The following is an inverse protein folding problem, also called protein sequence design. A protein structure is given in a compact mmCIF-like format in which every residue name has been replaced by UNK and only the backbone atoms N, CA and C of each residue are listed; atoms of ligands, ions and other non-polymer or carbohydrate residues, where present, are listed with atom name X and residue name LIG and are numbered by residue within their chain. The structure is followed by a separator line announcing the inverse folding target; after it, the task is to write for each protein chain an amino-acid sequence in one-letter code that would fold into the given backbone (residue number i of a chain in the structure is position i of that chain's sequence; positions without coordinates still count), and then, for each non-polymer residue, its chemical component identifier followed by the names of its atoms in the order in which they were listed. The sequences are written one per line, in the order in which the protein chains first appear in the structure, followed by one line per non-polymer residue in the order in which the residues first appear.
data_IF_338217467384
#
_entry.id   IF_338217467384
#
_cell.length_a   1.000
_cell.length_b   1.000
_cell.length_c   1.000
_cell.angle_alpha   90.00
_cell.angle_beta   90.00
_cell.angle_gamma   90.00
#
_symmetry.space_group_name_H-M   'P 1'
#
loop_
_entity.id
_entity.type
_entity.pdbx_description
1 polymer ?
#
# COMPACT_ATOMS: atom_id res chain seq x y z
N UNK A 1 3.63 -26.85 41.36
CA UNK A 1 3.41 -27.16 40.02
C UNK A 1 4.06 -28.32 39.43
N UNK A 2 3.07 -28.76 38.63
CA UNK A 2 3.21 -29.99 37.99
C UNK A 2 4.28 -29.90 36.53
N UNK A 3 5.05 -31.16 36.24
CA UNK A 3 6.39 -30.83 34.90
C UNK A 3 5.33 -30.48 33.54
N UNK A 4 3.91 -31.17 33.66
CA UNK A 4 3.06 -30.16 32.54
C UNK A 4 2.66 -29.13 32.34
N UNK A 5 2.74 -28.05 33.11
CA UNK A 5 2.40 -27.22 33.76
C UNK A 5 3.81 -26.29 33.20
N UNK A 6 5.04 -26.65 33.36
CA UNK A 6 6.22 -25.71 33.35
C UNK A 6 6.22 -25.91 31.88
N UNK A 7 5.95 -27.02 30.88
CA UNK A 7 6.07 -27.18 29.91
C UNK A 7 4.87 -26.38 28.75
N UNK A 8 3.98 -26.54 29.26
CA UNK A 8 3.16 -25.67 28.54
C UNK A 8 3.31 -23.90 28.31
N UNK A 9 3.61 -23.82 29.55
CA UNK A 9 4.18 -22.17 29.76
C UNK A 9 5.39 -21.90 28.82
N UNK A 10 6.35 -22.69 28.67
CA UNK A 10 7.59 -22.70 28.25
C UNK A 10 7.08 -22.54 26.49
N UNK A 11 6.39 -23.60 26.03
CA UNK A 11 5.55 -23.17 24.82
C UNK A 11 5.04 -22.34 24.50
N UNK A 12 4.15 -21.90 25.48
CA UNK A 12 3.34 -20.56 25.11
C UNK A 12 4.63 -19.33 25.47
N UNK A 13 5.56 -19.92 25.73
CA UNK A 13 6.16 -18.11 25.58
C UNK A 13 7.30 -18.11 24.56
N UNK A 14 7.65 -19.15 24.09
CA UNK A 14 8.61 -19.38 23.06
C UNK A 14 7.37 -19.05 21.74
N UNK A 15 6.20 -19.63 21.37
CA UNK A 15 5.48 -18.91 20.26
C UNK A 15 5.27 -17.58 20.87
N UNK A 16 5.33 -16.84 22.40
CA UNK A 16 5.09 -15.50 21.76
C UNK A 16 6.27 -14.48 21.33
N UNK A 17 7.68 -15.36 21.71
CA UNK A 17 8.57 -15.04 21.30
C UNK A 17 8.73 -14.62 19.90
N UNK A 18 8.90 -15.69 18.76
CA UNK A 18 8.66 -15.90 17.84
C UNK A 18 7.45 -15.30 16.93
N UNK A 19 6.41 -15.06 17.59
CA UNK A 19 5.97 -13.56 17.35
C UNK A 19 6.20 -12.33 16.87
N UNK A 20 6.29 -12.31 18.07
CA UNK A 20 7.38 -10.79 18.04
C UNK A 20 8.22 -10.23 17.44
N UNK A 21 9.25 -11.50 17.16
CA UNK A 21 9.94 -11.39 15.92
C UNK A 21 9.60 -10.91 14.79
N UNK A 22 8.77 -12.18 14.58
CA UNK A 22 7.93 -12.11 13.36
C UNK A 22 7.49 -10.78 13.16
N UNK A 23 6.62 -10.10 13.95
CA UNK A 23 5.94 -8.90 13.94
C UNK A 23 7.31 -7.71 13.73
N UNK A 24 7.78 -7.57 14.63
CA UNK A 24 9.24 -7.00 14.18
C UNK A 24 9.69 -6.87 12.95
N UNK A 25 10.27 -7.84 12.53
CA UNK A 25 10.99 -7.57 11.00
C UNK A 25 9.72 -7.33 10.31
N UNK A 26 8.31 -7.87 10.45
CA UNK A 26 7.42 -7.23 9.10
C UNK A 26 6.74 -5.26 9.12
N UNK A 27 6.85 -5.28 10.35
CA UNK A 27 6.67 -3.80 10.77
C UNK A 27 8.23 -3.07 10.32
N UNK A 28 9.34 -3.58 10.18
CA UNK A 28 10.52 -2.92 9.58
C UNK A 28 10.42 -2.79 8.32
N UNK A 29 10.07 -3.99 7.22
CA UNK A 29 9.78 -4.23 6.27
C UNK A 29 8.83 -2.83 5.63
N UNK A 30 7.48 -2.85 6.46
CA UNK A 30 6.95 -1.98 5.77
C UNK A 30 6.81 -0.70 6.15
N UNK A 31 7.68 -0.56 7.35
CA UNK A 31 8.30 1.07 7.61
C UNK A 31 8.95 1.51 6.09
N UNK A 32 10.01 0.34 5.94
CA UNK A 32 10.84 1.03 4.83
C UNK A 32 10.37 0.90 3.56
N UNK A 33 8.97 0.00 3.42
CA UNK A 33 8.65 -0.13 2.21
C UNK A 33 7.52 1.44 1.96
N UNK A 34 7.06 1.68 3.18
CA UNK A 34 6.22 3.35 3.29
C UNK A 34 7.22 4.59 3.28
N UNK A 35 8.41 4.90 3.49
CA UNK A 35 9.30 5.27 3.32
C UNK A 35 9.39 5.83 1.47
N UNK A 36 9.58 4.24 0.82
CA UNK A 36 10.14 4.56 -0.27
C UNK A 36 8.49 5.11 -1.25
N UNK A 37 7.75 4.59 -1.16
CA UNK A 37 6.16 4.64 -1.34
C UNK A 37 5.77 5.82 -1.20
N UNK A 38 6.11 6.63 -0.28
CA UNK A 38 5.99 8.29 0.30
C UNK A 38 7.10 8.97 -0.75
N UNK A 39 7.75 8.55 -1.05
CA UNK A 39 9.03 9.08 -2.10
C UNK A 39 8.51 9.00 -3.01
N UNK A 40 8.63 7.87 -4.02
CA UNK A 40 8.30 7.92 -5.23
C UNK A 40 6.80 8.67 -5.49
N UNK A 41 5.63 8.59 -4.65
CA UNK A 41 4.20 8.62 -4.66
C UNK A 41 4.89 10.76 -4.59
N UNK A 42 4.81 11.29 -3.71
CA UNK A 42 5.32 12.45 -3.01
C UNK A 42 6.03 13.40 -4.73
N UNK A 43 6.75 12.63 -4.81
CA UNK A 43 8.26 13.56 -5.89
C UNK A 43 7.96 13.00 -7.00
N UNK A 44 6.97 12.15 -7.64
CA UNK A 44 6.65 11.70 -8.91
C UNK A 44 6.75 12.73 -9.98
N UNK A 45 6.87 13.86 -10.22
CA UNK A 45 6.89 15.28 -10.92
C UNK A 45 8.12 15.93 -10.83
N UNK A 46 9.14 15.92 -9.99
CA UNK A 46 9.96 16.54 -9.63
C UNK A 46 11.32 15.31 -10.06
N UNK A 47 11.88 16.68 -11.08
CA UNK A 47 13.11 16.16 -11.48
C UNK A 47 14.56 17.00 -11.07
N UNK A 48 14.22 18.33 -10.28
CA UNK A 48 15.23 18.87 -9.86
C UNK A 48 14.36 19.62 -8.47
N UNK A 49 15.44 19.56 -7.47
CA UNK A 49 14.90 20.47 -6.31
C UNK A 49 14.50 22.34 -6.37
N UNK A 50 15.25 22.85 -7.08
CA UNK A 50 14.79 24.06 -7.75
C UNK A 50 13.21 23.99 -7.90
N UNK A 51 12.72 23.44 -8.85
CA UNK A 51 11.73 23.03 -9.59
C UNK A 51 10.59 22.53 -8.75
N UNK A 52 10.97 22.04 -7.29
CA UNK A 52 10.23 21.65 -6.37
C UNK A 52 9.92 23.21 -5.29
N UNK A 53 10.64 23.73 -5.37
CA UNK A 53 10.84 25.15 -4.08
C UNK A 53 10.14 26.44 -5.26
N UNK A 54 9.76 26.09 -6.50
CA UNK A 54 9.27 26.94 -7.47
C UNK A 54 8.15 26.65 -7.20
N UNK A 55 7.56 25.45 -7.79
CA UNK A 55 6.21 24.70 -7.29
C UNK A 55 5.42 24.67 -5.79
N UNK A 56 6.31 24.82 -4.81
CA UNK A 56 6.13 24.99 -3.33
C UNK A 56 5.58 26.82 -3.92
N UNK A 57 6.26 27.45 -4.22
CA UNK A 57 6.53 28.72 -3.70
C UNK A 57 4.70 29.17 -4.34
N UNK A 58 4.89 29.15 -5.51
CA UNK A 58 4.06 29.33 -6.45
C UNK A 58 2.25 29.12 -6.19
N UNK A 59 2.41 27.54 -5.30
CA UNK A 59 1.26 26.44 -4.82
C UNK A 59 0.99 27.67 -3.54
N UNK A 60 1.78 28.00 -3.20
CA UNK A 60 1.34 28.73 -1.10
C UNK A 60 1.13 30.41 -1.63
N UNK A 61 1.34 30.96 -2.91
CA UNK A 61 0.76 32.26 -3.00
C UNK A 61 -0.66 32.13 -3.56
N UNK A 62 -1.38 31.01 -3.37
CA UNK A 62 -3.19 31.00 -3.58
C UNK A 62 -3.37 31.52 -2.22
N UNK A 63 -4.42 32.52 -2.73
CA UNK A 63 -5.07 33.26 -1.11
C UNK A 63 -6.21 32.59 -0.68
N UNK A 64 -6.28 31.41 -1.70
CA UNK A 64 -8.21 30.69 -1.05
C UNK A 64 -7.25 29.02 -1.27
N UNK A 65 -7.21 28.06 -0.79
CA UNK A 65 -7.43 26.59 -0.58
C UNK A 65 -8.80 26.12 -1.75
N UNK A 66 -9.99 26.97 -2.03
CA UNK A 66 -10.91 26.71 -2.76
C UNK A 66 -10.42 26.67 -4.53
N UNK A 67 -9.49 27.95 -4.58
CA UNK A 67 -8.76 27.83 -5.97
C UNK A 67 -8.05 26.71 -6.83
N UNK A 68 -7.11 26.59 -5.68
CA UNK A 68 -5.91 25.36 -5.80
C UNK A 68 -7.02 24.48 -6.17
N UNK A 69 -8.06 23.74 -5.21
CA UNK A 69 -8.53 22.07 -5.24
C UNK A 69 -9.12 22.52 -6.92
N UNK A 70 -9.65 23.72 -7.47
CA UNK A 70 -10.42 23.66 -8.48
C UNK A 70 -9.40 23.78 -9.80
N UNK A 71 -8.60 24.27 -9.77
CA UNK A 71 -7.46 24.40 -10.50
C UNK A 71 -5.92 23.21 -10.34
N UNK A 72 -6.44 22.16 -9.84
CA UNK A 72 -5.00 21.32 -9.17
C UNK A 72 -5.41 20.40 -8.84
N UNK A 73 -6.62 20.04 -8.93
CA UNK A 73 -7.53 18.47 -8.75
C UNK A 73 -8.30 17.72 -9.75
N UNK A 74 -7.86 16.75 -10.32
CA UNK A 74 -9.06 15.91 -11.32
C UNK A 74 -9.94 15.11 -9.99
N UNK A 75 -11.45 15.60 -9.66
CA UNK A 75 -12.16 14.67 -9.28
C UNK A 75 -13.29 14.09 -10.14
N UNK A 76 -13.10 14.01 -11.54
CA UNK A 76 -13.76 13.05 -12.35
C UNK A 76 -13.55 11.75 -12.44
N UNK A 77 -13.74 10.66 -11.82
CA UNK A 77 -13.09 9.40 -12.79
C UNK A 77 -12.87 9.18 -14.20
N UNK A 78 -11.93 7.88 -14.40
CA UNK A 78 -11.69 8.38 -15.62
C UNK A 78 -11.05 9.04 -16.58
N UNK A 79 -10.89 10.34 -15.99
CA UNK A 79 -10.59 11.44 -17.24
C UNK A 79 -9.25 11.11 -17.36
N UNK A 80 -8.19 11.46 -16.41
CA UNK A 80 -7.14 11.25 -16.82
C UNK A 80 -6.45 9.97 -17.55
N UNK A 81 -7.15 8.76 -17.07
CA UNK A 81 -6.97 8.11 -17.94
C UNK A 81 -7.21 7.51 -19.29
N UNK A 82 -8.15 8.19 -19.01
CA UNK A 82 -9.07 8.45 -20.52
C UNK A 82 -8.13 9.56 -21.66
N UNK A 83 -7.50 10.74 -21.31
CA UNK A 83 -6.35 11.12 -21.66
C UNK A 83 -5.33 10.59 -22.41
N UNK A 84 -4.89 10.08 -20.90
CA UNK A 84 -3.74 8.86 -21.54
C UNK A 84 -4.11 7.99 -22.62
N UNK A 85 -5.10 7.43 -22.55
CA UNK A 85 -5.26 6.01 -23.19
C UNK A 85 -6.04 6.22 -24.59
N UNK A 86 -6.52 7.11 -24.76
CA UNK A 86 -7.60 7.75 -25.56
C UNK A 86 -7.36 8.78 -26.63
N UNK A 87 -7.13 9.66 -25.77
CA UNK A 87 -6.78 11.43 -26.23
C UNK A 87 -4.97 10.70 -27.03
N UNK A 88 -4.23 9.67 -26.28
CA UNK A 88 -2.89 9.85 -26.76
C UNK A 88 -1.90 10.89 -25.94
N UNK A 89 -2.29 11.47 -25.20
CA UNK A 89 -1.87 12.67 -25.08
C UNK A 89 -0.04 12.02 -23.92
N UNK A 90 0.95 11.88 -24.65
CA UNK A 90 2.51 11.46 -24.35
C UNK A 90 2.10 10.10 -23.49
N UNK A 91 1.67 9.29 -24.44
CA UNK A 91 0.77 7.62 -24.15
C UNK A 91 2.23 6.90 -23.24
N UNK A 92 3.48 6.73 -23.28
CA UNK A 92 4.58 6.43 -22.33
C UNK A 92 4.34 6.95 -20.65
N UNK A 93 4.12 8.66 -20.92
CA UNK A 93 3.30 9.08 -19.53
C UNK A 93 2.32 8.13 -18.89
N UNK A 94 1.38 8.33 -19.51
CA UNK A 94 0.11 7.81 -19.02
C UNK A 94 0.26 6.44 -18.70
N UNK A 95 1.34 5.28 -19.05
CA UNK A 95 0.95 4.27 -19.44
C UNK A 95 2.02 4.16 -17.95
N UNK A 96 3.02 4.84 -17.55
CA UNK A 96 3.95 4.58 -16.56
C UNK A 96 2.74 5.34 -15.43
N UNK A 97 2.05 6.00 -15.30
CA UNK A 97 1.29 6.81 -13.92
C UNK A 97 0.25 5.61 -14.23
N UNK A 98 -0.30 4.85 -14.96
CA UNK A 98 -1.53 3.70 -14.37
C UNK A 98 -0.84 2.48 -13.86
N UNK A 99 0.25 1.89 -14.36
CA UNK A 99 0.71 0.73 -14.42
C UNK A 99 2.04 1.12 -12.33
N UNK A 100 2.56 2.60 -12.65
CA UNK A 100 3.25 2.67 -12.11
C UNK A 100 2.45 2.69 -10.49
N UNK A 101 1.53 3.71 -10.55
CA UNK A 101 0.53 3.75 -9.50
C UNK A 101 -0.06 2.10 -8.98
N UNK A 102 -0.83 1.59 -9.89
CA UNK A 102 -1.14 0.25 -9.56
C UNK A 102 -0.17 -0.68 -8.89
N UNK A 103 1.03 -0.60 -9.38
CA UNK A 103 2.00 -1.67 -9.10
C UNK A 103 2.64 -1.44 -7.38
N UNK A 104 2.49 0.21 -7.19
CA UNK A 104 3.39 0.39 -6.30
C UNK A 104 2.65 0.25 -5.13
N UNK A 105 0.73 -0.02 -5.50
CA UNK A 105 0.25 -0.27 -4.07
C UNK A 105 0.06 -1.95 -3.72
N UNK A 106 0.58 -3.08 -4.52
CA UNK A 106 0.43 -4.31 -4.71
C UNK A 106 1.16 -4.58 -3.18
N UNK A 107 2.64 -4.78 -2.74
CA UNK A 107 3.34 -4.46 -1.79
C UNK A 107 2.56 -4.36 -0.82
N UNK A 108 1.81 -3.41 -0.60
CA UNK A 108 1.05 -2.75 0.53
C UNK A 108 -0.26 -3.88 0.82
N UNK A 109 -0.63 -4.59 -0.19
CA UNK A 109 -1.93 -5.29 0.10
C UNK A 109 -1.30 -6.87 0.60
N UNK A 110 -0.20 -7.19 -0.16
CA UNK A 110 0.25 -8.15 0.12
C UNK A 110 0.48 -8.00 2.01
N UNK A 111 1.48 -6.61 2.09
CA UNK A 111 2.39 -6.97 3.21
C UNK A 111 1.23 -6.62 4.52
N UNK A 112 0.02 -5.72 4.01
CA UNK A 112 -1.36 -5.59 5.38
C UNK A 112 -1.66 -7.05 5.41
N UNK A 113 -1.87 -7.92 4.26
CA UNK A 113 -2.67 -9.45 4.23
C UNK A 113 -1.80 -9.89 5.08
N UNK A 114 -0.51 -10.20 5.14
CA UNK A 114 0.30 -11.04 5.74
C UNK A 114 0.42 -10.74 8.04
N UNK A 115 0.49 -9.29 7.63
CA UNK A 115 0.14 -9.11 9.18
C UNK A 115 -1.32 -9.29 9.71
N UNK A 116 -2.08 -9.19 8.45
CA UNK A 116 -3.78 -8.90 9.02
C UNK A 116 -4.54 -10.84 8.70
N UNK A 117 -3.83 -11.79 8.30
CA UNK A 117 -3.67 -12.87 7.93
C UNK A 117 -4.91 -13.94 8.96
N UNK A 118 -4.92 -13.73 10.27
CA UNK A 118 -5.81 -14.20 11.00
C UNK A 118 -7.04 -13.62 10.97
N UNK A 119 -7.15 -12.27 10.82
CA UNK A 119 -8.34 -11.36 10.88
C UNK A 119 -9.37 -11.45 10.34
N UNK A 120 -9.33 -12.52 8.89
CA UNK A 120 -9.70 -12.33 7.54
C UNK A 120 -10.63 -10.92 7.32
N UNK A 121 -9.67 -10.08 7.22
CA UNK A 121 -10.37 -8.47 7.14
C UNK A 121 -9.87 -8.13 5.94
N UNK A 122 -10.20 -8.60 5.14
CA UNK A 122 -9.59 -7.64 3.64
C UNK A 122 -10.67 -6.60 3.40
N UNK A 123 -11.91 -6.21 3.42
CA UNK A 123 -12.34 -4.89 3.91
C UNK A 123 -11.58 -3.85 4.23
N UNK A 124 -11.12 -4.24 5.38
CA UNK A 124 -9.83 -3.44 6.46
C UNK A 124 -8.92 -3.18 5.60
N UNK A 125 -8.31 -4.43 4.84
CA UNK A 125 -6.88 -4.12 4.27
C UNK A 125 -7.17 -2.92 3.19
N UNK A 126 -8.57 -3.18 2.14
CA UNK A 126 -9.15 -2.33 1.18
C UNK A 126 -8.76 -0.88 1.46
N UNK A 127 -9.58 -0.39 2.97
CA UNK A 127 -9.89 1.03 3.65
C UNK A 127 -8.35 1.43 3.97
N UNK A 128 -7.30 0.52 4.57
CA UNK A 128 -6.18 1.35 4.81
C UNK A 128 -5.77 1.67 3.81
N UNK A 129 -5.70 0.90 2.63
CA UNK A 129 -5.17 1.54 1.43
C UNK A 129 -5.70 2.57 0.74
N UNK A 130 -6.95 2.43 0.40
CA UNK A 130 -7.38 3.62 0.02
C UNK A 130 -7.61 5.18 0.69
N UNK A 131 -7.51 4.93 2.37
CA UNK A 131 -7.05 5.91 3.31
C UNK A 131 -5.43 6.57 3.50
N UNK A 132 -5.13 5.35 3.06
CA UNK A 132 -3.50 5.63 2.39
C UNK A 132 -3.12 6.71 1.44
N UNK A 133 -3.82 5.76 0.58
CA UNK A 133 -3.57 6.69 -0.79
C UNK A 133 -4.65 8.00 -1.35
N UNK A 134 -5.24 8.06 -0.24
CA UNK A 134 -6.22 9.51 -0.26
C UNK A 134 -5.01 10.62 0.72
N UNK A 135 -4.44 10.04 1.42
CA UNK A 135 -3.49 10.67 2.09
C UNK A 135 -2.41 11.46 1.18
N UNK A 136 -2.13 10.85 0.65
CA UNK A 136 -1.30 10.94 -0.36
C UNK A 136 -1.07 11.78 -1.24
N UNK A 137 -2.26 11.87 -1.72
CA UNK A 137 -3.22 12.83 -2.92
C UNK A 137 -3.23 14.49 -2.25
N UNK A 138 -3.54 14.38 -0.88
CA UNK A 138 -3.98 15.19 0.07
C UNK A 138 -2.62 15.91 0.26
N UNK A 139 -1.78 15.09 0.81
CA UNK A 139 -0.42 15.68 1.14
C UNK A 139 0.07 16.05 -0.10
N UNK A 140 -0.26 15.77 -1.65
CA UNK A 140 0.69 16.37 -2.43
C UNK A 140 0.05 17.62 -2.89
N UNK A 141 -1.41 17.54 -3.02
CA UNK A 141 -2.17 19.13 -3.38
C UNK A 141 -2.35 20.23 -1.92
N UNK A 142 -1.82 19.57 -0.70
CA UNK A 142 -1.17 20.70 0.45
C UNK A 142 0.20 20.94 0.34
N UNK A 143 0.94 20.36 -0.15
CA UNK A 143 2.49 20.64 -0.20
C UNK A 143 2.38 21.57 -2.04
N UNK A 144 1.88 21.18 -2.79
CA UNK A 144 2.13 21.55 -4.16
C UNK A 144 2.88 20.76 -4.67
N UNK A 145 3.32 19.90 -4.78
CA UNK A 145 4.16 18.56 -4.80
C UNK A 145 3.47 18.25 -6.31
N UNK A 146 2.34 18.21 -6.50
CA UNK A 146 1.34 17.52 -7.36
C UNK A 146 0.32 18.11 -7.42
N UNK A 147 -0.48 16.97 -7.99
CA UNK A 147 -2.51 17.29 -8.33
C UNK A 147 -2.98 15.90 -7.62
N UNK A 148 -3.98 16.57 -6.82
CA UNK A 148 -5.13 15.70 -6.57
C UNK A 148 -5.85 14.77 -7.45
N UNK A 149 -5.20 13.62 -7.90
CA UNK A 149 -6.42 13.19 -8.83
C UNK A 149 -7.02 11.61 -8.26
N UNK A 150 -8.15 11.73 -8.40
CA UNK A 150 -9.03 10.51 -7.95
C UNK A 150 -8.75 9.23 -9.04
N UNK A 151 -8.01 9.30 -10.25
CA UNK A 151 -7.36 8.06 -11.04
C UNK A 151 -6.40 7.35 -10.11
N UNK A 152 -5.93 8.31 -9.28
CA UNK A 152 -4.54 8.08 -9.26
C UNK A 152 -4.98 6.88 -7.83
N UNK A 153 -6.06 7.55 -6.84
CA UNK A 153 -6.34 6.89 -6.29
C UNK A 153 -6.97 5.25 -5.94
N UNK A 154 -8.02 5.68 -7.28
CA UNK A 154 -8.69 3.81 -7.87
C UNK A 154 -7.73 3.13 -8.03
N UNK A 155 -6.34 3.48 -8.80
CA UNK A 155 -4.90 2.59 -9.37
C UNK A 155 -4.76 2.19 -7.99
N UNK A 156 -4.31 2.91 -7.22
CA UNK A 156 -3.87 2.41 -5.91
C UNK A 156 -4.71 1.58 -5.38
N UNK A 157 -5.70 1.93 -5.43
CA UNK A 157 -7.05 0.83 -4.34
C UNK A 157 -7.26 -0.09 -5.20
N UNK A 158 -7.11 -0.74 -6.66
CA UNK A 158 -6.58 -1.65 -7.47
C UNK A 158 -5.87 -2.29 -7.09
N UNK A 159 -4.32 -1.77 -6.89
CA UNK A 159 -3.04 -2.10 -6.83
C UNK A 159 -3.41 -3.35 -5.38
N UNK A 160 -3.86 -2.12 -4.07
CA UNK A 160 -4.14 -3.50 -3.35
C UNK A 160 -4.81 -4.40 -2.99
N UNK A 161 -5.63 -4.34 -3.70
CA UNK A 161 -6.86 -5.43 -4.16
C UNK A 161 -5.53 -6.60 -4.64
N UNK A 162 -4.63 -6.44 -5.71
CA UNK A 162 -4.09 -7.83 -6.16
C UNK A 162 -3.28 -7.63 -5.39
N UNK A 163 -2.84 -6.99 -4.35
CA UNK A 163 -1.79 -7.40 -3.48
C UNK A 163 -2.58 -8.29 -2.44
N UNK A 164 -3.66 -8.10 -1.92
CA UNK A 164 -4.40 -9.10 -1.40
C UNK A 164 -4.93 -10.68 -1.99
N UNK A 165 -5.27 -10.49 -2.96
CA UNK A 165 -5.47 -11.74 -4.04
C UNK A 165 -4.32 -12.31 -4.45
N UNK A 166 -3.40 -11.55 -4.39
CA UNK A 166 -1.96 -12.93 -4.44
C UNK A 166 -1.59 -13.22 -3.14
N UNK A 167 -1.45 -12.60 -2.33
CA UNK A 167 -1.60 -13.34 -0.78
C UNK A 167 -2.35 -14.16 -0.78
N UNK A 168 -3.31 -14.47 -0.97
CA UNK A 168 -4.38 -15.13 -0.96
C UNK A 168 -4.35 -16.29 -1.13
N UNK A 169 -3.89 -16.47 -2.52
CA UNK A 169 -3.67 -17.61 -3.97
C UNK A 169 -2.34 -18.17 -3.42
N UNK A 170 -1.29 -17.45 -2.79
CA UNK A 170 -0.27 -18.01 -2.23
C UNK A 170 -0.30 -18.68 -1.11
N UNK A 171 -1.42 -18.17 0.11
CA UNK A 171 -1.72 -18.98 0.63
C UNK A 171 -2.58 -20.51 0.76
N UNK A 172 -3.47 -20.20 -0.47
CA UNK A 172 -4.14 -21.08 -0.70
C UNK A 172 -3.11 -22.31 -1.26
N UNK A 173 -2.13 -22.08 -2.25
CA UNK A 173 -0.88 -23.25 -3.11
C UNK A 173 -0.49 -23.67 -1.41
N UNK A 174 0.03 -22.84 -0.87
CA UNK A 174 0.91 -23.35 0.39
C UNK A 174 -0.12 -24.45 1.37
N UNK A 175 -1.02 -23.86 1.59
CA UNK A 175 -1.89 -24.82 2.33
C UNK A 175 -2.25 -26.50 1.49
N UNK A 176 -2.23 -26.26 0.13
CA UNK A 176 -2.52 -27.63 -0.85
C UNK A 176 -1.30 -28.60 -0.69
N UNK A 177 0.01 -27.98 -1.02
CA UNK A 177 0.86 -28.63 -0.47
C UNK A 177 1.59 -29.23 0.40
N UNK A 178 1.52 -28.76 1.68
CA UNK A 178 1.66 -28.77 2.92
C UNK A 178 0.81 -29.49 3.94
N UNK A 179 -0.49 -29.62 2.73
CA UNK A 179 -1.91 -29.96 3.75
C UNK A 179 -1.26 -31.93 4.21
N UNK A 180 -0.65 -32.12 3.55
CA UNK A 180 -0.25 -33.97 4.15
C UNK A 180 0.50 -33.63 5.10
N UNK A 181 1.90 -32.91 5.57
CA UNK A 181 2.64 -32.79 6.29
C UNK A 181 2.71 -32.51 7.18
N UNK A 182 1.64 -31.23 7.26
CA UNK A 182 0.51 -31.32 8.89
C UNK A 182 0.03 -32.21 9.54
N UNK A 183 -0.60 -33.17 8.63
CA UNK A 183 -1.32 -34.16 9.15
C UNK A 183 -0.64 -35.12 9.58
N UNK A 184 0.39 -35.35 9.26
CA UNK A 184 1.42 -36.15 9.71
C UNK A 184 1.99 -35.96 10.61
N UNK A 185 2.56 -34.56 11.15
CA UNK A 185 2.83 -34.43 12.46
C UNK A 185 2.01 -33.72 13.49
N UNK A 186 0.93 -33.81 13.58
CA UNK A 186 -0.43 -34.21 14.06
C UNK A 186 -0.88 -35.39 14.58
N UNK A 187 -0.38 -36.38 13.76
CA UNK A 187 -0.76 -37.61 14.29
C UNK A 187 0.55 -38.80 14.95
N UNK A 188 1.88 -38.43 15.26
CA UNK A 188 2.95 -38.40 15.42
C UNK A 188 3.09 -37.78 17.23
N UNK A 189 2.48 -37.16 17.40
CA UNK A 189 2.18 -36.23 18.84
C UNK A 189 1.26 -36.89 19.45
#
# INVERSE_FOLDING_TARGET
MNVRTLIEIEVKTNLKVKRLIYLVIVWSIFLVYLSILFKVVLFKYSHSQSFIIERIQTQLHWESIKIKIYYYSNLIPFRTIYNYVINNENWRIGYINVVGNTILFIPFGLIISAMMYKSNSNRRIFSYATLTSLSLEVIQLILGLGQFDIDDLILNSIGAIIGIMLFNFVTIIYRSIFRKWIKEDLIVR
#
